data_IF_663161798784
#
_entry.id   IF_663161798784
#
_cell.length_a   1.000
_cell.length_b   1.000
_cell.length_c   1.000
_cell.angle_alpha   90.00
_cell.angle_beta   90.00
_cell.angle_gamma   90.00
#
_symmetry.space_group_name_H-M   'P 1'
#
loop_
_entity.id
_entity.type
_entity.pdbx_description
1 polymer ?
#
# COMPACT_ATOMS: atom_id res chain seq x y z
N UNK A 1 3.74 18.99 -5.29
CA UNK A 1 3.03 18.10 -4.54
C UNK A 1 1.55 18.89 -4.06
N UNK A 2 1.84 20.36 -3.73
CA UNK A 2 0.53 21.13 -3.92
C UNK A 2 0.13 21.44 -4.77
N UNK A 3 0.93 21.58 -5.97
CA UNK A 3 -0.13 21.84 -7.46
C UNK A 3 -0.48 20.75 -8.03
N UNK A 4 -0.22 19.41 -8.00
CA UNK A 4 -1.27 18.30 -8.40
C UNK A 4 -2.54 18.13 -7.09
N UNK A 5 -2.26 18.68 -6.33
CA UNK A 5 -3.55 18.35 -5.02
C UNK A 5 -4.34 19.74 -5.47
N UNK A 6 -4.20 20.90 -5.74
CA UNK A 6 -4.84 22.03 -6.47
C UNK A 6 -6.11 21.66 -7.57
N UNK A 7 -5.09 21.04 -8.23
CA UNK A 7 -5.59 20.89 -9.80
C UNK A 7 -6.54 19.53 -9.54
N UNK A 8 -6.44 18.99 -8.71
CA UNK A 8 -7.21 17.47 -7.86
C UNK A 8 -8.83 18.31 -6.85
N UNK A 9 -8.53 19.33 -6.51
CA UNK A 9 -9.74 19.80 -5.80
C UNK A 9 -10.49 20.75 -6.76
N UNK A 10 -9.68 21.41 -7.89
CA UNK A 10 -10.56 21.79 -8.94
C UNK A 10 -11.44 20.77 -9.68
N UNK A 11 -11.01 20.00 -9.91
CA UNK A 11 -11.67 18.55 -10.94
C UNK A 11 -12.37 18.05 -10.00
N UNK A 12 -12.33 17.77 -8.43
CA UNK A 12 -13.72 16.98 -7.57
C UNK A 12 -14.29 17.94 -7.56
N UNK A 13 -14.31 19.45 -6.87
CA UNK A 13 -15.00 20.36 -7.47
C UNK A 13 -16.37 20.77 -8.29
N UNK A 14 -15.59 20.14 -9.61
CA UNK A 14 -16.41 20.71 -11.15
C UNK A 14 -15.91 21.68 -11.00
N UNK A 15 -15.04 22.65 -10.87
CA UNK A 15 -14.15 24.26 -10.87
C UNK A 15 -13.72 24.30 -12.40
N UNK A 16 -13.88 25.48 -13.25
CA UNK A 16 -12.91 25.52 -14.24
C UNK A 16 -12.21 26.66 -13.69
N UNK A 17 -10.55 26.31 -14.75
CA UNK A 17 -9.54 27.50 -13.93
C UNK A 17 -9.84 28.46 -13.92
N UNK A 18 -11.20 29.54 -14.15
CA UNK A 18 -11.78 30.84 -14.25
C UNK A 18 -12.58 30.52 -13.26
N UNK A 19 -13.16 29.78 -12.65
CA UNK A 19 -14.03 29.45 -11.57
C UNK A 19 -13.38 29.75 -10.32
N UNK A 20 -11.93 28.92 -10.43
CA UNK A 20 -10.74 29.15 -9.15
C UNK A 20 -10.37 30.40 -9.09
N UNK A 21 -10.04 31.07 -10.67
CA UNK A 21 -9.88 32.56 -10.38
C UNK A 21 -10.75 33.56 -10.13
N UNK A 22 -11.93 33.73 -10.23
CA UNK A 22 -12.83 34.27 -9.75
C UNK A 22 -12.76 34.53 -8.24
N UNK A 23 -13.06 33.18 -7.87
CA UNK A 23 -12.89 33.02 -6.41
C UNK A 23 -11.93 33.10 -5.29
N UNK A 24 -11.07 33.24 -6.28
CA UNK A 24 -9.77 33.05 -5.50
C UNK A 24 -8.38 34.83 -5.65
N UNK A 25 -9.16 35.59 -6.48
CA UNK A 25 -8.53 36.72 -7.37
C UNK A 25 -7.14 36.48 -7.46
N UNK A 26 -6.82 35.44 -7.76
CA UNK A 26 -5.32 34.55 -8.63
C UNK A 26 -5.93 34.77 -9.91
N UNK A 27 -4.81 35.30 -11.32
CA UNK A 27 -4.94 35.05 -12.44
C UNK A 27 -5.27 33.53 -12.83
N UNK A 28 -6.30 33.22 -13.96
CA UNK A 28 -5.98 31.90 -14.19
C UNK A 28 -5.05 31.53 -15.05
N UNK A 29 -4.16 32.10 -15.59
CA UNK A 29 -2.60 31.90 -15.85
C UNK A 29 -1.78 31.10 -14.44
N UNK A 30 -2.06 32.25 -13.79
CA UNK A 30 -0.79 31.90 -11.93
C UNK A 30 -1.34 30.29 -12.10
N UNK A 31 -2.59 30.16 -11.60
CA UNK A 31 -3.43 28.80 -11.54
C UNK A 31 -2.97 27.96 -12.13
N UNK A 32 -3.31 28.28 -13.18
CA UNK A 32 -2.40 26.91 -14.55
C UNK A 32 -1.04 26.81 -13.94
N UNK A 33 -0.38 27.49 -14.20
CA UNK A 33 0.88 27.15 -13.18
C UNK A 33 1.48 26.36 -12.02
N UNK A 34 0.89 26.97 -10.68
CA UNK A 34 0.69 26.33 -9.68
C UNK A 34 0.21 24.91 -9.78
N UNK A 35 -0.90 24.47 -10.26
CA UNK A 35 -1.57 22.97 -11.13
C UNK A 35 -0.07 21.92 -11.75
N UNK A 36 1.06 22.72 -11.98
CA UNK A 36 2.16 22.03 -12.57
C UNK A 36 2.95 20.79 -11.83
N UNK A 37 3.15 19.71 -12.21
CA UNK A 37 3.27 18.58 -11.05
C UNK A 37 4.41 18.85 -10.31
N UNK A 38 5.39 19.90 -10.62
CA UNK A 38 6.89 20.25 -10.10
C UNK A 38 6.43 21.47 -8.60
N UNK A 39 5.34 21.78 -8.66
CA UNK A 39 4.90 22.88 -7.72
C UNK A 39 5.52 22.86 -6.37
N UNK A 40 6.46 22.90 -5.45
CA UNK A 40 6.20 22.51 -4.00
C UNK A 40 6.06 23.49 -2.91
N UNK A 41 6.09 24.49 -3.60
CA UNK A 41 5.96 25.55 -2.46
C UNK A 41 5.02 26.58 -3.86
N UNK A 42 3.95 27.83 -2.84
CA UNK A 42 3.01 28.73 -3.23
C UNK A 42 3.05 29.65 -2.19
N UNK A 43 3.31 30.86 -2.23
CA UNK A 43 3.60 32.31 -1.36
C UNK A 43 2.37 31.71 -0.59
N UNK A 44 2.11 32.22 0.68
CA UNK A 44 1.05 31.94 1.78
C UNK A 44 -0.25 32.59 1.62
N UNK A 45 0.11 33.86 0.86
CA UNK A 45 -1.26 34.69 0.89
C UNK A 45 -1.61 33.74 -0.28
N UNK A 46 -1.04 33.64 -1.66
CA UNK A 46 -1.83 33.06 -3.21
C UNK A 46 -2.39 31.43 -2.19
N UNK A 47 -1.76 30.82 -1.75
CA UNK A 47 -2.18 29.51 -1.31
C UNK A 47 -3.38 29.87 0.02
N UNK A 48 -3.53 30.94 0.82
CA UNK A 48 -5.02 31.30 1.44
C UNK A 48 -6.30 31.95 0.73
N UNK A 49 -5.58 32.49 -0.54
CA UNK A 49 -6.79 32.87 -1.47
C UNK A 49 -7.32 31.72 -2.65
N UNK A 50 -6.48 31.05 -2.88
CA UNK A 50 -6.32 29.37 -3.69
C UNK A 50 -7.36 28.66 -2.56
N UNK A 51 -7.55 28.81 -1.18
CA UNK A 51 -8.02 27.85 -0.31
C UNK A 51 -9.66 28.11 -0.33
N UNK A 52 -9.84 29.88 -0.72
CA UNK A 52 -11.07 30.20 -0.67
C UNK A 52 -11.76 29.81 -1.85
N UNK A 53 -11.06 29.27 -2.81
CA UNK A 53 -11.87 28.57 -4.16
C UNK A 53 -12.55 27.00 -4.25
N UNK A 54 -12.08 26.43 -3.07
CA UNK A 54 -12.15 25.09 -2.55
C UNK A 54 -13.44 24.73 -1.76
N UNK A 55 -14.19 23.84 -1.47
CA UNK A 55 -15.07 23.24 -0.48
C UNK A 55 -14.00 22.55 0.12
N UNK A 56 -13.76 22.40 1.29
CA UNK A 56 -13.06 21.27 2.43
C UNK A 56 -14.31 20.35 3.08
N UNK A 57 -14.09 19.32 2.93
CA UNK A 57 -15.13 18.43 4.01
C UNK A 57 -15.30 18.74 5.49
N UNK A 58 -13.43 19.08 5.43
CA UNK A 58 -13.46 19.02 7.44
C UNK A 58 -12.42 19.96 7.19
N UNK A 59 -12.10 20.47 8.63
CA UNK A 59 -10.76 21.04 8.84
C UNK A 59 -9.61 20.70 8.46
N UNK A 60 -9.61 19.14 8.72
CA UNK A 60 -8.31 18.29 8.62
C UNK A 60 -7.99 18.52 6.90
N UNK A 61 -8.93 18.69 6.21
CA UNK A 61 -8.67 18.59 4.78
C UNK A 61 -8.06 20.16 4.43
N UNK A 62 -8.16 21.09 5.15
CA UNK A 62 -7.86 22.40 4.81
C UNK A 62 -6.62 22.25 5.34
N UNK A 63 -6.23 22.12 6.66
CA UNK A 63 -4.90 21.55 6.86
C UNK A 63 -4.06 20.73 6.46
N UNK A 64 -3.86 19.97 5.63
CA UNK A 64 -3.68 19.22 5.08
C UNK A 64 -3.27 20.15 3.35
N UNK A 65 -4.32 21.04 3.17
CA UNK A 65 -3.67 21.68 2.29
C UNK A 65 -3.51 22.51 2.26
N UNK A 66 -2.59 23.25 3.74
CA UNK A 66 -1.65 24.22 3.79
C UNK A 66 -0.34 23.65 4.13
N UNK A 67 -0.78 22.39 4.79
CA UNK A 67 0.57 21.88 5.26
C UNK A 67 1.24 20.95 4.10
N UNK A 68 0.50 21.22 2.79
CA UNK A 68 1.49 20.49 1.69
C UNK A 68 2.73 21.31 0.77
N UNK A 69 2.33 22.49 1.67
CA UNK A 69 3.04 23.80 0.89
C UNK A 69 4.51 24.22 1.51
N UNK A 70 5.44 23.69 0.69
CA UNK A 70 6.28 23.97 1.17
C UNK A 70 7.62 22.19 1.63
N UNK A 71 6.17 21.38 1.75
CA UNK A 71 6.96 20.13 2.06
C UNK A 71 7.82 19.44 1.18
N UNK A 72 9.15 19.43 0.93
CA UNK A 72 9.52 18.33 0.09
C UNK A 72 9.23 16.53 1.00
N UNK A 73 9.57 15.81 -0.14
CA UNK A 73 9.88 14.67 0.42
C UNK A 73 11.75 14.10 0.70
N UNK A 74 11.56 13.41 1.28
CA UNK A 74 13.50 13.19 1.48
C UNK A 74 13.39 11.78 0.56
N UNK A 75 12.44 11.09 0.09
CA UNK A 75 12.28 9.83 -0.74
C UNK A 75 10.81 9.42 -1.02
N UNK A 76 11.21 8.65 -2.12
CA UNK A 76 9.82 7.85 -2.48
C UNK A 76 9.71 6.40 -2.22
N UNK A 77 9.04 5.88 -1.26
CA UNK A 77 9.45 4.23 -0.72
C UNK A 77 7.73 3.91 -1.07
N UNK A 78 7.91 2.96 -1.37
CA UNK A 78 6.50 2.03 -1.02
C UNK A 78 6.92 0.15 -1.14
N UNK A 79 6.13 0.17 -0.03
CA UNK A 79 6.18 -1.27 0.66
C UNK A 79 5.29 -2.10 0.02
N UNK A 80 6.00 -3.08 -0.72
CA UNK A 80 5.26 -4.24 -1.48
C UNK A 80 5.00 -5.27 -0.90
N UNK A 81 3.75 -5.99 -1.22
CA UNK A 81 3.79 -7.53 -0.38
C UNK A 81 2.51 -7.56 0.09
N UNK A 82 2.32 -8.75 0.78
CA UNK A 82 0.87 -9.34 1.27
C UNK A 82 1.14 -8.56 3.13
N UNK A 83 -0.31 -8.45 3.32
CA UNK A 83 -0.40 -8.57 4.90
C UNK A 83 0.40 -9.81 5.52
N UNK A 84 0.66 -9.73 6.86
CA UNK A 84 1.78 -10.40 8.13
C UNK A 84 3.24 -10.19 6.85
N UNK A 85 3.42 -9.57 6.18
CA UNK A 85 5.19 -9.88 5.56
C UNK A 85 5.92 -8.92 5.98
N UNK A 86 5.26 -8.11 7.19
CA UNK A 86 5.82 -6.97 7.98
C UNK A 86 5.80 -5.59 7.48
N UNK A 87 4.99 -5.28 6.77
CA UNK A 87 4.28 -4.19 6.37
C UNK A 87 3.82 -2.89 7.47
N UNK A 88 3.68 -3.72 8.42
CA UNK A 88 3.39 -2.65 9.79
C UNK A 88 4.84 -2.39 10.35
N UNK A 89 6.06 -3.09 10.48
CA UNK A 89 7.23 -3.13 10.96
C UNK A 89 7.89 -2.45 9.71
N UNK A 90 7.82 -2.47 8.80
CA UNK A 90 8.45 -1.02 7.72
C UNK A 90 7.77 0.32 8.20
N UNK A 91 6.52 0.34 8.17
CA UNK A 91 5.73 1.66 8.32
C UNK A 91 6.79 2.04 10.23
N UNK A 92 6.87 1.58 11.09
CA UNK A 92 7.47 1.35 12.14
C UNK A 92 8.76 1.86 12.26
N UNK A 93 9.85 1.21 10.98
CA UNK A 93 10.41 1.41 10.94
C UNK A 93 11.12 3.00 10.40
N UNK A 94 10.24 3.26 9.47
CA UNK A 94 10.49 4.34 9.04
C UNK A 94 9.64 5.58 10.04
N UNK A 95 8.95 5.40 11.08
CA UNK A 95 8.19 6.42 12.05
C UNK A 95 9.06 7.93 11.95
N UNK A 96 10.15 8.09 12.08
CA UNK A 96 10.72 9.37 11.90
C UNK A 96 10.08 9.96 10.87
N UNK A 97 9.60 9.24 9.31
CA UNK A 97 9.30 10.35 8.54
C UNK A 97 7.81 10.04 8.55
N UNK A 98 7.98 10.54 6.97
CA UNK A 98 6.18 10.50 6.80
C UNK A 98 6.09 9.14 6.50
N UNK A 99 5.06 8.22 7.49
CA UNK A 99 5.12 6.80 6.83
C UNK A 99 4.08 6.37 7.23
N UNK A 100 3.23 5.45 6.86
CA UNK A 100 1.84 5.46 7.44
C UNK A 100 1.25 3.97 6.62
N UNK A 101 1.11 2.90 7.56
CA UNK A 101 0.40 1.52 7.57
C UNK A 101 -0.83 1.94 7.17
N UNK A 102 -1.00 1.52 5.66
CA UNK A 102 -2.53 1.32 5.09
C UNK A 102 -2.95 2.16 4.66
N UNK A 103 -2.77 3.55 4.63
CA UNK A 103 -3.21 4.69 4.20
C UNK A 103 -4.46 4.59 3.39
N UNK A 104 -5.78 4.85 3.76
CA UNK A 104 -6.50 4.79 2.75
C UNK A 104 -7.23 3.28 1.98
N UNK A 105 -6.83 2.34 2.90
CA UNK A 105 -6.89 0.97 2.58
C UNK A 105 -8.50 0.71 1.72
N UNK A 106 -9.69 1.09 2.50
CA UNK A 106 -10.83 1.03 2.32
C UNK A 106 -10.98 1.69 1.04
N UNK A 107 -10.78 3.05 0.51
CA UNK A 107 -11.48 3.52 -0.75
C UNK A 107 -9.87 3.17 -1.40
N UNK A 108 -9.04 2.71 -1.13
CA UNK A 108 -8.20 2.12 -2.35
C UNK A 108 -8.53 0.71 -3.09
N UNK A 109 -9.04 -0.04 -1.83
CA UNK A 109 -9.64 -1.52 -2.45
C UNK A 109 -10.89 -1.68 -3.32
N UNK A 110 -11.60 -0.39 -3.13
CA UNK A 110 -12.86 0.05 -3.14
C UNK A 110 -12.67 0.27 -5.12
N UNK A 111 -12.03 1.52 -5.10
CA UNK A 111 -11.41 1.77 -6.26
C UNK A 111 -10.28 0.80 -7.57
N UNK A 112 -9.78 -0.39 -6.55
CA UNK A 112 -9.19 -1.36 -7.49
C UNK A 112 -10.41 -2.22 -7.70
N UNK A 113 -11.17 -2.42 -6.94
CA UNK A 113 -12.24 -3.31 -7.19
C UNK A 113 -13.19 -3.01 -8.67
N UNK A 114 -13.66 -1.64 -8.51
CA UNK A 114 -13.89 -0.46 -9.65
C UNK A 114 -13.31 -0.62 -11.24
N UNK A 115 -12.32 -0.87 -11.12
CA UNK A 115 -11.10 -0.80 -12.09
C UNK A 115 -10.91 -2.26 -12.43
N UNK A 116 -10.98 -3.54 -11.75
CA UNK A 116 -10.56 -4.78 -12.16
C UNK A 116 -12.22 -5.20 -12.65
N UNK A 117 -13.01 -4.52 -12.38
CA UNK A 117 -14.61 -4.49 -12.81
C UNK A 117 -14.82 -3.99 -14.22
N UNK A 118 -13.67 -3.26 -14.56
CA UNK A 118 -14.12 -2.30 -15.82
C UNK A 118 -15.02 -1.12 -15.54
N UNK A 119 -15.56 -1.29 -14.07
CA UNK A 119 -16.56 0.16 -14.01
C UNK A 119 -15.27 1.48 -13.91
N UNK A 120 -14.61 1.80 -13.48
CA UNK A 120 -13.78 3.08 -13.81
C UNK A 120 -12.80 2.70 -14.87
N UNK A 121 -12.25 3.79 -15.82
CA UNK A 121 -10.81 3.67 -16.26
C UNK A 121 -9.69 3.38 -15.62
N UNK A 122 -8.87 2.88 -16.69
CA UNK A 122 -6.94 2.88 -15.88
C UNK A 122 -6.69 4.85 -15.76
N UNK A 123 -6.92 5.48 -16.17
CA UNK A 123 -7.06 7.11 -15.82
C UNK A 123 -7.68 7.52 -14.78
N UNK A 124 -8.91 7.29 -14.29
CA UNK A 124 -10.10 7.55 -13.25
C UNK A 124 -8.93 6.72 -12.36
N UNK A 125 -8.88 5.24 -12.60
CA UNK A 125 -7.81 5.06 -11.43
C UNK A 125 -6.54 5.57 -10.89
N UNK A 126 -5.50 5.86 -11.70
CA UNK A 126 -4.47 6.82 -12.01
C UNK A 126 -4.78 7.93 -11.00
N UNK A 127 -5.55 8.89 -11.39
CA UNK A 127 -5.59 10.07 -10.85
C UNK A 127 -6.37 9.85 -9.47
N UNK A 128 -7.08 8.41 -8.78
CA UNK A 128 -7.10 8.19 -8.12
C UNK A 128 -5.60 8.02 -7.00
N UNK A 129 -4.93 7.18 -7.68
CA UNK A 129 -3.69 7.09 -7.24
C UNK A 129 -2.88 7.98 -6.76
N UNK A 130 -3.36 9.61 -7.74
CA UNK A 130 -1.91 10.27 -8.13
C UNK A 130 -2.98 11.31 -6.90
N UNK A 131 -3.85 11.47 -6.37
CA UNK A 131 -4.93 11.68 -5.31
C UNK A 131 -3.97 11.41 -4.35
N UNK A 132 -4.43 9.75 -3.93
CA UNK A 132 -4.12 9.48 -2.74
C UNK A 132 -2.46 9.71 -2.22
N UNK A 133 -1.46 9.32 -2.97
CA UNK A 133 0.09 10.19 -3.03
C UNK A 133 0.13 12.03 -2.56
N UNK A 134 -0.80 12.03 -3.14
CA UNK A 134 -0.46 14.13 -3.29
C UNK A 134 -1.44 14.49 -1.69
N UNK A 135 -2.13 13.62 -1.08
CA UNK A 135 -2.97 13.54 0.01
C UNK A 135 -2.59 13.56 0.87
N UNK A 136 -1.63 12.38 1.30
CA UNK A 136 -0.79 11.60 2.18
C UNK A 136 0.93 12.59 2.30
N UNK A 137 1.29 12.47 1.32
CA UNK A 137 2.31 13.32 1.55
C UNK A 137 3.37 11.99 1.39
N UNK A 138 3.31 10.85 1.47
CA UNK A 138 4.71 9.80 2.63
C UNK A 138 5.66 9.71 1.86
N UNK A 139 6.54 9.37 2.91
CA UNK A 139 8.37 9.42 2.66
C UNK A 139 8.03 8.16 1.90
N UNK A 140 7.64 7.50 2.86
CA UNK A 140 7.07 5.74 3.56
C UNK A 140 6.01 4.72 3.21
N UNK A 141 5.25 4.66 1.94
CA UNK A 141 3.91 4.00 1.91
C UNK A 141 4.16 2.86 2.47
N UNK A 142 3.84 2.64 3.17
CA UNK A 142 3.98 0.98 3.79
C UNK A 142 2.41 0.09 3.56
N UNK A 143 1.59 -0.41 2.38
CA UNK A 143 0.50 -0.89 2.61
C UNK A 143 0.39 -2.31 1.26
N UNK A 144 -0.01 -3.14 1.48
CA UNK A 144 0.28 -4.56 0.97
C UNK A 144 -0.37 -4.32 -0.27
N UNK A 145 -1.39 -3.32 -0.27
CA UNK A 145 -1.79 -3.34 -1.80
C UNK A 145 -1.45 -1.94 -2.91
N UNK A 146 -0.54 -1.44 -2.47
CA UNK A 146 0.48 -1.11 -3.19
C UNK A 146 1.11 -2.04 -4.68
N UNK A 147 1.06 -3.02 -4.74
CA UNK A 147 1.35 -3.99 -5.75
C UNK A 147 -0.07 -4.50 -6.71
N UNK A 148 -0.92 -3.60 -6.67
CA UNK A 148 -2.25 -3.48 -7.62
C UNK A 148 -1.81 -2.36 -8.31
N UNK A 149 -1.20 -1.45 -8.39
CA UNK A 149 -0.91 -0.36 -9.57
C UNK A 149 0.36 0.25 -9.51
N UNK A 150 1.56 -0.81 -9.22
CA UNK A 150 3.30 -0.62 -9.31
C UNK A 150 3.41 0.24 -10.96
N UNK A 151 2.82 -0.53 -11.66
CA UNK A 151 3.13 0.38 -13.10
C UNK A 151 2.43 1.94 -12.68
N UNK A 152 1.64 2.38 -12.29
CA UNK A 152 1.15 4.03 -12.42
C UNK A 152 2.52 4.52 -11.41
N UNK A 153 2.63 3.88 -10.26
CA UNK A 153 3.83 4.75 -9.73
C UNK A 153 5.24 4.94 -10.05
N UNK A 154 5.30 3.87 -11.08
CA UNK A 154 6.38 4.04 -11.86
C UNK A 154 6.49 5.00 -13.05
N UNK A 155 5.43 5.12 -13.10
CA UNK A 155 4.92 6.07 -14.41
C UNK A 155 5.36 7.24 -14.11
N UNK A 156 4.16 7.39 -12.93
CA UNK A 156 3.92 9.28 -12.35
C UNK A 156 5.27 9.25 -11.96
N UNK A 157 6.20 8.68 -11.21
CA UNK A 157 7.23 8.65 -10.20
C UNK A 157 8.62 8.20 -10.39
N UNK A 158 9.30 8.85 -11.06
CA UNK A 158 10.83 8.77 -11.40
C UNK A 158 11.85 7.82 -10.49
N UNK A 159 11.22 8.90 -9.35
CA UNK A 159 12.24 8.57 -7.79
C UNK A 159 11.59 7.46 -7.17
N UNK A 160 10.41 6.76 -7.59
CA UNK A 160 9.61 5.94 -6.53
C UNK A 160 11.03 4.60 -6.58
N UNK A 161 10.93 4.31 -5.32
CA UNK A 161 11.42 2.47 -4.62
C UNK A 161 10.77 1.74 -4.38
N UNK A 162 10.67 0.54 -4.37
CA UNK A 162 9.70 -0.75 -3.94
C UNK A 162 10.73 -1.28 -2.92
N UNK A 163 10.36 -1.51 -2.05
CA UNK A 163 10.86 -2.44 -0.70
C UNK A 163 9.38 -4.02 -1.34
N UNK A 164 10.18 -5.19 -1.61
CA UNK A 164 9.36 -6.24 -1.92
C UNK A 164 9.92 -6.80 -0.95
N UNK A 165 8.64 -6.76 -0.12
CA UNK A 165 8.90 -7.43 1.33
C UNK A 165 8.21 -9.14 1.40
N UNK A 166 8.73 -9.98 1.50
CA UNK A 166 8.53 -10.98 1.24
C UNK A 166 8.20 -12.20 2.43
N UNK A 167 7.43 -13.60 2.46
CA UNK A 167 8.05 -14.06 4.17
C UNK A 167 8.11 -15.87 3.22
N UNK A 168 8.10 -16.53 3.65
CA UNK A 168 8.12 -18.27 2.51
C UNK A 168 6.84 -18.30 3.02
N UNK A 169 6.24 -19.27 1.80
CA UNK A 169 4.91 -19.68 1.96
C UNK A 169 3.99 -20.15 2.89
N UNK A 170 5.28 -21.14 3.58
CA UNK A 170 4.59 -22.04 4.90
C UNK A 170 4.60 -20.69 6.49
N UNK A 171 5.22 -20.12 6.27
CA UNK A 171 5.40 -19.13 7.29
C UNK A 171 4.24 -17.92 7.39
N UNK A 172 3.96 -18.18 6.08
CA UNK A 172 3.14 -16.51 5.57
C UNK A 172 1.68 -17.14 5.80
N UNK A 173 1.29 -18.95 5.19
CA UNK A 173 -0.07 -19.47 5.53
C UNK A 173 -0.19 -19.76 6.75
N UNK A 174 0.88 -20.40 7.65
CA UNK A 174 0.72 -20.49 9.21
C UNK A 174 0.55 -18.80 9.68
N UNK A 175 0.87 -17.57 9.21
CA UNK A 175 0.30 -16.42 10.24
C UNK A 175 -0.92 -16.15 9.72
N UNK A 176 -1.41 -16.83 8.27
CA UNK A 176 -3.11 -15.88 7.91
C UNK A 176 -4.10 -17.04 8.87
N UNK A 177 -3.03 -18.43 8.77
CA UNK A 177 -4.49 -19.41 9.27
C UNK A 177 -4.35 -18.84 10.44
N UNK A 178 -3.63 -18.71 11.49
CA UNK A 178 -3.83 -18.01 12.79
C UNK A 178 -4.15 -17.08 13.19
N UNK A 179 -4.33 -15.86 12.04
CA UNK A 179 -4.90 -14.77 12.19
C UNK A 179 -6.64 -15.09 12.11
N UNK A 180 -6.80 -16.26 10.92
CA UNK A 180 -8.30 -16.38 10.94
C UNK A 180 -8.75 -17.22 11.95
N UNK A 181 -7.74 -17.75 13.35
CA UNK A 181 -8.90 -19.02 14.29
C UNK A 181 -8.35 -17.86 15.71
N UNK A 182 -7.85 -16.96 15.92
CA UNK A 182 -7.98 -15.70 17.11
C UNK A 182 -9.42 -15.64 16.70
N UNK A 183 -9.54 -16.06 18.65
CA UNK A 183 -11.49 -15.97 18.98
C UNK A 183 -11.31 -14.28 19.15
N UNK A 184 -10.41 -13.64 19.79
CA UNK A 184 -10.32 -12.22 20.03
C UNK A 184 -10.52 -11.04 18.82
N UNK A 185 -10.41 -11.52 17.43
CA UNK A 185 -10.50 -11.36 16.67
C UNK A 185 -11.86 -11.91 15.91
N UNK A 186 -12.68 -12.52 16.43
CA UNK A 186 -14.12 -13.24 16.09
C UNK A 186 -14.46 -12.21 15.43
N UNK A 187 -15.16 -12.86 14.22
CA UNK A 187 -15.24 -11.77 12.84
C UNK A 187 -14.25 -11.24 12.14
N UNK A 188 -13.38 -11.75 11.12
CA UNK A 188 -13.41 -11.02 9.61
C UNK A 188 -14.88 -10.58 9.58
N UNK A 189 -14.72 -8.90 10.24
CA UNK A 189 -15.83 -7.71 10.01
C UNK A 189 -15.05 -7.81 8.09
N UNK A 190 -15.06 -8.93 7.62
CA UNK A 190 -15.17 -8.87 5.61
C UNK A 190 -16.06 -7.50 6.12
N UNK A 191 -15.00 -6.32 5.78
CA UNK A 191 -15.60 -5.54 4.74
C UNK A 191 -16.51 -5.56 4.10
N UNK A 192 -17.37 -5.23 3.98
CA UNK A 192 -18.77 -5.75 2.36
C UNK A 192 -18.15 -5.59 1.55
N UNK A 193 -17.43 -6.19 0.33
CA UNK A 193 -17.01 -5.40 -0.52
C UNK A 193 -17.51 -6.69 -1.63
N UNK A 194 -18.56 -6.62 -2.00
CA UNK A 194 -19.03 -7.89 -2.39
C UNK A 194 -18.46 -8.58 -3.55
N UNK A 195 -16.93 -8.54 -3.74
CA UNK A 195 -16.05 -8.81 -5.04
C UNK A 195 -14.86 -9.74 -4.27
N UNK A 196 -14.88 -9.87 -3.01
CA UNK A 196 -13.79 -9.83 -1.99
C UNK A 196 -12.68 -8.95 -1.74
N UNK A 197 -12.20 -8.85 -0.49
CA UNK A 197 -10.95 -8.75 -0.01
C UNK A 197 -10.87 -7.52 0.98
N UNK A 198 -10.39 -8.32 2.40
CA UNK A 198 -9.08 -7.61 2.64
C UNK A 198 -7.99 -8.16 2.29
N UNK A 199 -8.18 -9.73 1.54
CA UNK A 199 -7.52 -10.95 1.53
C UNK A 199 -6.88 -11.72 0.77
N UNK A 200 -7.46 -11.42 -0.65
CA UNK A 200 -7.13 -12.35 -2.13
C UNK A 200 -7.95 -13.95 -1.41
N UNK A 201 -8.85 -13.49 -0.40
CA UNK A 201 -9.83 -15.01 -0.31
C UNK A 201 -10.97 -14.84 -1.03
N UNK A 202 -11.63 -15.77 -1.12
CA UNK A 202 -12.88 -15.98 -1.36
C UNK A 202 -14.22 -15.45 -0.42
N UNK A 203 -14.68 -15.01 -0.38
CA UNK A 203 -16.26 -14.43 0.58
C UNK A 203 -16.16 -15.55 1.36
N UNK A 204 -16.68 -15.05 2.52
CA UNK A 204 -16.75 -15.70 4.01
C UNK A 204 -18.19 -14.81 4.62
N UNK A 205 -18.94 -15.03 5.02
CA UNK A 205 -19.87 -15.11 5.89
C UNK A 205 -18.95 -15.23 7.00
N UNK A 206 -19.13 -14.51 8.07
CA UNK A 206 -18.77 -15.21 9.02
C UNK A 206 -18.47 -16.76 9.30
N UNK A 207 -17.64 -17.92 9.21
CA UNK A 207 -17.53 -19.08 9.38
C UNK A 207 -17.31 -19.32 10.54
N UNK A 208 -18.24 -20.14 10.80
CA UNK A 208 -18.29 -20.67 12.51
C UNK A 208 -17.04 -21.51 12.91
N UNK A 209 -15.70 -21.16 13.66
CA UNK A 209 -14.37 -21.78 14.22
C UNK A 209 -14.56 -22.94 13.76
N UNK A 210 -15.46 -23.61 13.91
CA UNK A 210 -15.72 -25.42 13.74
C UNK A 210 -15.97 -25.84 12.63
N UNK A 211 -16.84 -25.31 11.48
CA UNK A 211 -16.74 -25.16 10.04
C UNK A 211 -15.11 -24.70 9.29
N UNK A 212 -14.71 -24.00 9.69
CA UNK A 212 -12.99 -23.83 8.97
C UNK A 212 -12.28 -24.71 9.66
N UNK A 213 -12.39 -25.12 10.66
CA UNK A 213 -11.32 -26.78 11.04
C UNK A 213 -11.87 -27.87 9.98
N UNK A 214 -13.65 -27.82 10.16
CA UNK A 214 -13.94 -29.33 9.36
C UNK A 214 -12.85 -29.31 7.78
N UNK A 215 -12.91 -28.02 7.27
CA UNK A 215 -12.27 -27.33 6.06
C UNK A 215 -10.91 -27.36 6.04
N UNK A 216 -10.39 -27.19 6.85
CA UNK A 216 -9.26 -26.54 7.13
C UNK A 216 -8.14 -27.32 5.70
N UNK A 217 -8.31 -27.95 5.29
CA UNK A 217 -6.90 -28.16 4.47
C UNK A 217 -7.77 -27.18 2.81
N UNK A 218 -8.91 -26.89 2.43
CA UNK A 218 -9.09 -26.19 1.69
C UNK A 218 -8.80 -24.67 1.73
N UNK A 219 -8.82 -24.23 3.19
CA UNK A 219 -8.53 -22.53 3.41
C UNK A 219 -6.78 -22.91 3.17
N UNK A 220 -6.12 -24.33 3.73
CA UNK A 220 -4.60 -23.86 3.57
C UNK A 220 -4.28 -23.79 2.14
N UNK A 221 -4.75 -24.58 0.85
CA UNK A 221 -4.86 -24.51 -0.55
C UNK A 221 -4.73 -23.34 -0.76
N UNK A 222 -6.42 -22.30 -0.72
CA UNK A 222 -6.70 -21.31 -1.44
C UNK A 222 -5.74 -20.36 -0.74
N UNK A 223 -5.12 -20.21 0.42
CA UNK A 223 -3.71 -19.16 1.29
C UNK A 223 -2.37 -19.46 0.23
N UNK A 224 -1.85 -20.83 0.21
CA UNK A 224 -1.12 -20.90 -0.94
C UNK A 224 -1.26 -20.39 -2.02
N UNK A 225 -2.50 -20.81 -2.80
CA UNK A 225 -3.15 -20.03 -4.04
C UNK A 225 -3.22 -18.62 -4.05
N UNK A 226 -3.50 -17.72 -3.00
CA UNK A 226 -3.16 -16.27 -2.69
C UNK A 226 -1.92 -15.61 -2.75
N UNK A 227 -1.14 -16.72 -1.62
CA UNK A 227 0.19 -15.72 -1.58
C UNK A 227 1.15 -16.05 -3.33
N UNK A 228 0.68 -17.01 -4.04
CA UNK A 228 1.24 -16.98 -5.32
C UNK A 228 0.66 -15.79 -6.09
N UNK A 229 -0.46 -15.86 -6.15
CA UNK A 229 -0.83 -14.72 -7.10
C UNK A 229 -0.65 -13.77 -6.78
N UNK A 230 -0.74 -13.15 -5.76
CA UNK A 230 -0.09 -12.16 -5.13
C UNK A 230 1.69 -11.85 -5.56
N UNK A 231 2.59 -12.81 -5.28
CA UNK A 231 3.58 -12.60 -6.00
C UNK A 231 4.02 -12.64 -6.97
N UNK A 232 3.39 -13.37 -7.73
CA UNK A 232 3.07 -13.45 -9.36
C UNK A 232 2.91 -11.94 -9.82
N UNK A 233 1.54 -11.45 -9.39
CA UNK A 233 1.18 -10.26 -9.73
C UNK A 233 2.61 -8.59 -9.56
N UNK A 234 3.16 -9.27 -7.99
CA UNK A 234 4.21 -8.33 -8.16
C UNK A 234 5.73 -8.52 -9.28
N UNK A 235 5.57 -9.62 -8.76
CA UNK A 235 6.99 -10.37 -10.16
C UNK A 235 6.54 -9.46 -11.04
N UNK A 236 5.66 -9.80 -11.80
CA UNK A 236 5.17 -9.36 -13.27
C UNK A 236 5.27 -7.93 -13.48
N UNK A 237 5.16 -7.08 -12.33
CA UNK A 237 5.38 -5.75 -12.57
C UNK A 237 6.46 -5.09 -12.43
N UNK A 238 7.19 -5.86 -11.48
CA UNK A 238 9.08 -5.15 -11.07
C UNK A 238 9.95 -5.90 -12.26
N UNK A 239 9.68 -6.86 -12.70
CA UNK A 239 10.48 -6.99 -13.90
C UNK A 239 10.22 -6.26 -15.24
N UNK A 240 9.76 -5.16 -15.01
CA UNK A 240 9.35 -3.89 -16.00
C UNK A 240 10.22 -3.10 -15.47
N UNK A 241 10.74 -2.93 -14.47
CA UNK A 241 11.31 -1.30 -13.65
C UNK A 241 12.77 -1.63 -13.53
N UNK A 242 13.57 -0.54 -13.48
CA UNK A 242 15.18 -0.60 -13.68
C UNK A 242 15.22 -1.80 -11.99
N UNK A 243 16.94 -2.31 -11.99
CA UNK A 243 16.93 -3.29 -10.98
C UNK A 243 17.08 -2.56 -9.99
N UNK A 244 17.68 -1.16 -9.87
CA UNK A 244 18.14 -0.17 -8.70
C UNK A 244 16.53 0.55 -8.15
N UNK A 245 15.93 0.30 -8.28
CA UNK A 245 14.08 0.36 -8.65
C UNK A 245 13.58 -0.43 -7.03
N UNK A 246 13.86 -1.42 -7.05
CA UNK A 246 13.40 -2.72 -6.10
C UNK A 246 14.15 -3.12 -5.74
N UNK A 247 13.97 -3.49 -3.86
CA UNK A 247 14.73 -4.80 -3.46
C UNK A 247 14.10 -5.53 -2.37
N UNK A 248 14.39 -7.16 -2.59
CA UNK A 248 13.65 -8.08 -1.97
C UNK A 248 13.77 -8.23 -0.43
N UNK A 249 13.21 -8.35 0.53
CA UNK A 249 13.28 -8.25 1.59
C UNK A 249 12.43 -9.47 2.89
N UNK A 250 13.31 -10.36 3.20
CA UNK A 250 12.71 -11.12 4.04
C UNK A 250 12.11 -10.74 5.06
N UNK A 251 10.73 -11.00 5.71
CA UNK A 251 10.40 -10.85 6.47
C UNK A 251 11.19 -11.14 8.39
N UNK A 252 11.91 -11.47 8.12
CA UNK A 252 12.47 -12.00 9.36
C UNK A 252 13.93 -11.44 9.07
N UNK A 253 14.47 -11.08 8.37
CA UNK A 253 15.90 -10.40 7.99
C UNK A 253 15.47 -8.61 7.94
N UNK A 254 14.08 -7.81 8.20
CA UNK A 254 14.21 -5.90 8.30
C UNK A 254 14.82 -5.43 9.33
N UNK A 255 14.73 -6.40 10.37
CA UNK A 255 15.71 -5.67 11.71
C UNK A 255 17.22 -5.83 11.22
N UNK A 256 17.54 -6.83 10.57
CA UNK A 256 18.85 -7.22 10.23
C UNK A 256 19.56 -6.33 9.00
N UNK A 257 18.95 -6.24 7.91
CA UNK A 257 18.96 -5.42 6.86
C UNK A 257 18.53 -3.71 6.95
N UNK A 258 18.95 -3.63 8.20
CA UNK A 258 18.52 -1.63 8.25
C UNK A 258 19.73 -0.80 7.61
N UNK A 259 20.95 -1.21 7.51
CA UNK A 259 21.79 -0.40 6.50
C UNK A 259 21.65 -0.68 5.19
N UNK A 260 21.11 -1.57 4.59
CA UNK A 260 20.48 -1.78 3.37
C UNK A 260 19.11 -0.95 3.10
N UNK A 261 18.12 -0.87 3.67
CA UNK A 261 17.00 -0.65 3.97
C UNK A 261 17.58 1.37 3.84
N UNK A 262 18.06 1.44 4.76
CA UNK A 262 18.65 3.09 4.83
C UNK A 262 19.58 4.03 3.46
N UNK A 263 20.31 2.92 2.81
CA UNK A 263 20.95 3.24 2.00
C UNK A 263 20.18 3.15 0.95
N UNK A 264 18.98 2.33 0.80
CA UNK A 264 17.97 1.84 -0.47
C UNK A 264 17.38 3.30 -0.39
N UNK A 265 16.51 3.93 0.95
CA UNK A 265 16.25 5.27 0.98
C UNK A 265 16.76 6.58 0.51
N UNK A 266 17.87 6.28 1.02
CA UNK A 266 19.11 7.41 0.89
C UNK A 266 18.96 8.13 2.22
N UNK A 267 18.59 7.37 2.62
CA UNK A 267 18.71 8.54 4.14
C UNK A 267 20.02 7.43 5.67
N UNK A 268 20.02 8.14 6.84
CA UNK A 268 20.72 7.70 7.75
C UNK A 268 20.11 6.67 8.25
N UNK A 269 20.89 5.76 8.31
CA UNK A 269 20.20 4.45 9.90
C UNK A 269 19.83 4.40 10.80
N UNK A 270 20.70 5.93 11.39
CA UNK A 270 20.24 6.79 12.80
C UNK A 270 18.79 6.90 12.95
N UNK A 271 18.27 7.09 11.71
CA UNK A 271 17.00 7.97 11.36
C UNK A 271 15.65 6.58 11.25
N UNK A 272 16.01 5.54 11.20
CA UNK A 272 14.97 4.54 11.31
C UNK A 272 14.99 3.93 12.95
N UNK A 273 13.84 3.68 13.21
CA UNK A 273 13.54 2.87 15.01
C UNK A 273 13.29 1.28 14.80
N UNK A 274 14.51 1.09 15.20
CA UNK A 274 14.57 -0.20 15.35
C UNK A 274 13.51 -0.84 16.54
N UNK A 275 13.35 -0.29 17.72
CA UNK A 275 12.11 -0.71 17.93
C UNK A 275 10.96 -1.30 17.93
N UNK A 276 10.57 -0.68 16.85
CA UNK A 276 9.36 -1.03 16.20
C UNK A 276 9.13 -2.20 15.27
N UNK A 277 10.22 -2.39 14.49
CA UNK A 277 10.45 -3.65 13.76
C UNK A 277 9.72 -5.09 14.12
N UNK A 278 9.40 -4.94 15.45
CA UNK A 278 8.57 -6.24 15.60
C UNK A 278 7.34 -5.95 16.65
N UNK A 279 6.73 -5.03 16.33
CA UNK A 279 5.40 -4.64 16.98
C UNK A 279 4.19 -5.24 16.98
N UNK A 280 4.50 -6.50 16.00
CA UNK A 280 2.89 -7.12 15.62
C UNK A 280 2.95 -8.72 15.69
N UNK A 281 4.01 -9.03 16.60
CA UNK A 281 4.05 -10.81 16.69
C UNK A 281 2.59 -10.91 17.57
N UNK A 282 2.41 -12.19 16.43
CA UNK A 282 0.87 -13.15 17.31
C UNK A 282 1.00 -13.83 18.59
N UNK A 283 0.43 -13.73 19.34
CA UNK A 283 0.50 -14.44 20.62
C UNK A 283 -0.42 -15.69 20.62
N UNK A 284 -1.26 -15.37 19.64
CA UNK A 284 -1.54 -17.22 19.30
C UNK A 284 -0.88 -17.93 18.22
N UNK A 285 -0.60 -19.41 18.09
CA UNK A 285 0.29 -20.25 17.70
C UNK A 285 -0.51 -21.65 17.27
N UNK A 286 -1.48 -21.22 16.43
CA UNK A 286 -2.01 -23.22 15.84
C UNK A 286 -0.54 -23.23 15.38
N UNK A 287 -0.28 -24.90 15.03
CA UNK A 287 0.54 -25.34 14.52
C UNK A 287 -0.20 -25.64 12.99
N UNK A 288 -0.10 -25.16 12.34
CA UNK A 288 -0.92 -25.74 11.32
C UNK A 288 -0.18 -27.33 10.95
N UNK A 289 0.95 -27.39 10.83
CA UNK A 289 1.61 -28.53 10.36
C UNK A 289 0.89 -29.82 11.19
N UNK A 290 0.08 -29.53 12.58
CA UNK A 290 -0.71 -30.67 13.28
C UNK A 290 -1.84 -31.03 13.23
N UNK A 291 -2.45 -30.20 12.29
CA UNK A 291 -3.88 -30.29 11.82
C UNK A 291 -4.34 -30.95 10.28
N UNK A 292 -3.32 -30.39 9.56
CA UNK A 292 -3.02 -30.40 8.35
C UNK A 292 -1.99 -31.51 7.97
N UNK A 293 -2.05 -32.32 7.30
CA UNK A 293 -1.25 -33.53 6.70
C UNK A 293 -0.13 -32.54 6.15
N UNK A 294 1.32 -33.09 6.84
CA UNK A 294 2.41 -32.55 5.93
C UNK A 294 3.12 -33.13 4.50
N UNK A 295 1.72 -34.31 3.79
CA UNK A 295 2.32 -34.58 2.64
C UNK A 295 1.45 -33.29 1.70
N UNK A 296 -0.21 -33.11 2.14
CA UNK A 296 -0.51 -31.99 1.41
C UNK A 296 -0.16 -30.62 1.34
N UNK A 297 0.41 -30.21 2.64
CA UNK A 297 1.60 -28.71 2.99
C UNK A 297 2.44 -28.83 1.67
N UNK A 298 3.27 -29.85 1.43
CA UNK A 298 4.42 -30.15 0.75
C UNK A 298 3.57 -29.93 -0.58
N UNK A 299 2.41 -30.62 -1.28
CA UNK A 299 1.74 -30.70 -2.18
C UNK A 299 1.19 -29.37 -2.75
N UNK A 300 0.57 -28.52 -1.94
CA UNK A 300 0.09 -27.20 -2.28
C UNK A 300 1.57 -26.28 -2.43
N UNK A 301 2.30 -26.56 -1.39
CA UNK A 301 3.80 -25.60 -2.00
C UNK A 301 4.10 -25.69 -3.22
N UNK A 302 4.26 -26.52 -3.21
CA UNK A 302 5.12 -27.58 -5.09
C UNK A 302 3.78 -26.97 -6.01
N UNK A 303 2.54 -27.17 -5.86
CA UNK A 303 1.56 -27.03 -6.72
C UNK A 303 1.59 -25.53 -7.17
N UNK A 304 2.01 -24.33 -6.49
CA UNK A 304 1.49 -23.03 -6.30
C UNK A 304 2.11 -22.59 -6.13
N UNK A 305 3.59 -22.53 -5.31
CA UNK A 305 4.18 -21.67 -5.00
C UNK A 305 6.00 -21.77 -5.45
N UNK A 306 6.23 -23.16 -5.99
CA UNK A 306 7.63 -23.24 -5.60
C UNK A 306 8.20 -22.84 -6.51
N UNK A 307 7.54 -22.59 -8.04
CA UNK A 307 8.21 -21.73 -8.73
C UNK A 307 8.60 -20.27 -9.07
N UNK A 308 7.35 -19.58 -8.17
CA UNK A 308 7.58 -18.03 -7.43
C UNK A 308 8.72 -18.04 -6.61
N UNK A 309 8.91 -18.58 -5.67
CA UNK A 309 9.92 -18.76 -4.51
C UNK A 309 11.27 -19.28 -5.19
N UNK A 310 11.51 -19.84 -6.10
CA UNK A 310 12.91 -20.48 -6.64
C UNK A 310 13.38 -18.73 -7.41
N UNK A 311 12.13 -18.37 -7.96
CA UNK A 311 12.46 -16.60 -8.69
C UNK A 311 12.97 -15.87 -7.68
N UNK A 312 11.89 -15.42 -6.59
CA UNK A 312 12.53 -14.73 -5.86
C UNK A 312 13.81 -14.57 -4.57
N UNK A 313 13.93 -15.94 -4.68
CA UNK A 313 15.57 -16.51 -4.34
C UNK A 313 16.59 -15.95 -4.87
N UNK A 314 16.43 -16.04 -6.25
CA UNK A 314 17.51 -15.40 -7.01
C UNK A 314 17.21 -13.89 -7.50
N UNK A 315 16.91 -13.09 -6.77
CA UNK A 315 16.83 -11.81 -6.43
C UNK A 315 17.02 -11.40 -5.13
N UNK A 316 17.30 -12.39 -4.20
CA UNK A 316 17.54 -11.86 -2.72
C UNK A 316 19.34 -12.03 -2.94
#
# INVERSE_FOLDING_TARGET
MIGKYIWYLRLRDGLSLEAVSEKSGINTLIIKEFEGSNITHIPNADLAAIAKAFTFKNAIDYFRFLNLNGVERQFRLYALGLTKTGTVSIDGLFGKYRSCHEFWQWDTNQKYILFKEHSISREEFRDFILLRDAAACLEMDSAYFNRYYIDILSEEFTDAKFICLFRDPISWVKSQVNYYMDADREALQSTQIDNGFPFDMPRGEQVPRNKFLQNIDEYVEITFKSWAIAYRLILNQIRKLPDESYRFISTNQISQKLDLLANFAGVSQKNLVVGNAHSNKSVYQVDILKIVKSELIVQYFNKHCKDIMDEILEKI
#
